data_IF_946530683490
#
_entry.id   IF_946530683490
#
_cell.length_a   1.000
_cell.length_b   1.000
_cell.length_c   1.000
_cell.angle_alpha   90.00
_cell.angle_beta   90.00
_cell.angle_gamma   90.00
#
_symmetry.space_group_name_H-M   'P 1'
#
loop_
_entity.id
_entity.type
_entity.pdbx_description
1 polymer ?
#
# COMPACT_ATOMS: atom_id res chain seq x y z
N UNK A 1 -32.27 15.69 -6.20
CA UNK A 1 -31.48 15.04 -7.31
C UNK A 1 -29.80 15.12 -6.52
N UNK A 2 -29.42 13.50 -6.36
CA UNK A 2 -27.52 13.67 -5.56
C UNK A 2 -26.52 13.89 -6.70
N UNK A 3 -26.26 15.69 -6.51
CA UNK A 3 -25.21 15.83 -7.33
C UNK A 3 -23.66 14.73 -6.70
N UNK A 4 -23.43 13.87 -7.47
CA UNK A 4 -22.53 13.00 -7.28
C UNK A 4 -20.91 14.03 -8.04
N UNK A 5 -20.09 14.85 -7.48
CA UNK A 5 -19.54 15.39 -7.30
C UNK A 5 -18.18 14.25 -7.71
N UNK A 6 -17.86 14.32 -9.72
CA UNK A 6 -16.99 13.36 -10.09
C UNK A 6 -15.50 14.05 -9.22
N UNK A 7 -15.05 13.27 -8.69
CA UNK A 7 -14.21 13.60 -7.81
C UNK A 7 -12.53 13.25 -9.00
N UNK A 8 -11.47 14.08 -10.00
CA UNK A 8 -11.02 13.81 -10.58
C UNK A 8 -9.66 13.33 -9.99
N UNK A 9 -9.37 12.36 -10.37
CA UNK A 9 -8.03 11.71 -9.76
C UNK A 9 -6.66 11.95 -10.75
N UNK A 10 -5.82 12.45 -9.89
CA UNK A 10 -4.64 13.12 -10.36
C UNK A 10 -3.66 11.70 -11.36
N UNK A 11 -2.31 11.79 -11.73
CA UNK A 11 -1.94 11.07 -12.41
C UNK A 11 -1.45 10.01 -11.59
N UNK A 12 -1.80 8.82 -11.55
CA UNK A 12 -0.65 7.48 -10.99
C UNK A 12 0.65 7.91 -10.30
N UNK A 13 0.94 7.54 -9.34
CA UNK A 13 2.16 6.95 -9.02
C UNK A 13 2.83 6.40 -8.74
N UNK A 14 3.67 5.58 -9.16
CA UNK A 14 4.76 4.06 -8.83
C UNK A 14 5.83 4.32 -7.65
N UNK A 15 5.86 3.55 -6.67
CA UNK A 15 6.58 3.95 -5.96
C UNK A 15 7.38 1.81 -5.45
N UNK A 16 8.13 1.48 -5.48
CA UNK A 16 8.89 0.23 -5.58
C UNK A 16 9.70 0.40 -4.58
N UNK A 17 9.58 -0.63 -3.62
CA UNK A 17 10.57 -0.89 -2.26
C UNK A 17 10.85 -2.44 -2.17
N UNK A 18 12.38 -2.29 -2.70
CA UNK A 18 13.57 -3.95 -2.77
C UNK A 18 13.58 -3.92 -1.24
N UNK A 19 13.38 -5.22 -0.84
CA UNK A 19 13.63 -5.63 0.65
C UNK A 19 14.22 -6.81 0.15
N UNK A 20 15.88 -6.57 0.69
CA UNK A 20 16.79 -7.02 0.90
C UNK A 20 16.61 -8.17 2.56
N UNK A 21 17.57 -9.49 2.69
CA UNK A 21 17.53 -10.04 3.83
C UNK A 21 16.19 -10.39 3.89
N UNK A 22 15.20 -10.51 3.67
CA UNK A 22 13.49 -10.45 3.69
C UNK A 22 13.00 -11.51 5.09
N UNK A 23 13.75 -12.79 4.79
CA UNK A 23 13.90 -13.99 5.86
C UNK A 23 14.29 -13.39 7.22
N UNK A 24 14.93 -11.82 7.35
CA UNK A 24 15.45 -12.24 8.44
C UNK A 24 15.31 -10.76 9.12
N UNK A 25 13.86 -10.64 8.80
CA UNK A 25 12.58 -9.15 9.31
C UNK A 25 12.45 -9.64 10.32
N UNK A 26 11.86 -8.65 11.22
CA UNK A 26 11.28 -9.43 12.45
C UNK A 26 9.98 -9.45 12.33
N UNK A 27 9.10 -10.69 12.42
CA UNK A 27 7.94 -11.13 12.40
C UNK A 27 6.93 -10.70 13.54
N UNK A 28 7.37 -10.07 14.16
CA UNK A 28 6.69 -9.76 15.65
C UNK A 28 6.21 -8.08 14.96
N UNK A 29 7.06 -7.37 14.10
CA UNK A 29 6.83 -6.15 14.08
C UNK A 29 6.52 -5.48 12.88
N UNK A 30 5.96 -4.32 12.36
CA UNK A 30 6.09 -3.73 11.34
C UNK A 30 7.25 -3.20 10.64
N UNK A 31 7.47 -3.33 9.04
CA UNK A 31 8.75 -2.81 8.76
C UNK A 31 8.00 -1.60 7.76
N UNK A 32 9.03 -0.79 7.76
CA UNK A 32 8.29 0.49 7.03
C UNK A 32 9.25 0.91 5.53
N UNK A 33 9.74 1.14 4.22
CA UNK A 33 9.81 1.94 2.95
C UNK A 33 10.23 3.12 3.50
N UNK A 34 11.02 3.76 2.65
CA UNK A 34 11.35 4.78 2.71
C UNK A 34 9.93 5.82 2.65
N UNK A 35 9.87 7.42 2.65
CA UNK A 35 9.43 7.76 2.34
C UNK A 35 8.79 8.73 0.79
N UNK A 36 7.51 8.78 -0.06
CA UNK A 36 7.13 8.92 -1.09
C UNK A 36 6.26 10.03 -1.01
N UNK A 37 6.66 10.58 -2.25
CA UNK A 37 5.42 12.10 -2.54
C UNK A 37 4.31 11.31 -3.99
N UNK A 38 2.96 11.48 -3.88
CA UNK A 38 1.94 11.51 -4.67
C UNK A 38 1.53 12.62 -4.61
N UNK A 39 1.07 13.39 -5.39
CA UNK A 39 0.06 14.95 -5.26
C UNK A 39 -0.09 15.75 -3.82
N UNK A 40 1.55 16.23 -3.54
CA UNK A 40 1.77 16.41 -2.54
C UNK A 40 1.51 15.88 -1.32
N UNK A 41 1.08 15.22 -1.24
CA UNK A 41 0.86 13.98 -0.07
C UNK A 41 2.39 12.80 0.29
N UNK A 42 2.69 12.85 1.39
CA UNK A 42 3.47 11.84 1.48
C UNK A 42 2.95 10.52 1.90
N UNK A 43 3.28 9.52 2.09
CA UNK A 43 3.33 7.72 1.75
C UNK A 43 4.47 7.33 2.44
N UNK A 44 4.82 6.03 2.99
CA UNK A 44 5.06 4.78 2.92
C UNK A 44 4.18 3.89 2.91
N UNK A 45 4.80 2.54 2.24
CA UNK A 45 4.38 1.23 2.37
C UNK A 45 4.90 0.64 4.11
N UNK A 46 3.87 0.11 4.31
CA UNK A 46 4.04 -0.95 5.64
C UNK A 46 4.28 -2.56 5.30
N UNK A 47 4.93 -3.11 5.84
CA UNK A 47 4.34 -4.86 5.87
C UNK A 47 4.40 -4.97 7.27
N UNK A 48 3.71 -5.99 7.55
CA UNK A 48 3.87 -7.00 8.26
C UNK A 48 3.93 -8.15 7.84
N UNK A 49 5.23 -8.73 7.88
CA UNK A 49 5.62 -9.93 7.80
C UNK A 49 5.14 -11.63 7.51
N UNK A 50 4.64 -10.85 9.05
CA UNK A 50 3.55 -12.09 9.32
C UNK A 50 2.67 -11.68 9.90
N UNK A 51 1.04 -11.78 9.24
CA UNK A 51 -0.34 -11.51 10.26
C UNK A 51 -0.40 -13.08 10.54
N UNK A 52 -1.92 -12.73 11.51
CA UNK A 52 -2.42 -13.98 12.67
C UNK A 52 -2.28 -15.13 11.21
N UNK A 53 -2.85 -14.82 9.95
CA UNK A 53 -3.44 -16.17 9.04
C UNK A 53 -2.04 -16.86 8.31
N UNK A 54 -0.47 -16.36 9.13
CA UNK A 54 0.93 -16.66 8.15
C UNK A 54 0.72 -16.57 6.74
N UNK A 55 -0.01 -15.52 6.11
CA UNK A 55 0.05 -14.35 5.36
C UNK A 55 0.60 -12.86 5.47
N UNK A 56 1.51 -12.48 4.33
CA UNK A 56 2.22 -11.13 4.60
C UNK A 56 1.24 -9.75 3.96
N UNK A 57 1.10 -9.19 5.09
CA UNK A 57 0.34 -7.75 5.68
C UNK A 57 0.94 -6.71 4.75
N UNK A 58 0.38 -5.73 3.63
CA UNK A 58 0.99 -4.78 3.05
C UNK A 58 -0.18 -4.10 3.26
N UNK A 59 0.70 -2.45 3.38
CA UNK A 59 -0.28 -1.08 4.27
C UNK A 59 -0.09 -0.21 3.22
N UNK A 60 -0.35 0.97 3.52
CA UNK A 60 -0.12 2.33 2.99
C UNK A 60 -0.14 3.22 3.92
N UNK A 61 0.61 4.04 4.47
CA UNK A 61 0.19 5.33 5.33
C UNK A 61 0.71 6.43 4.74
N UNK A 62 -0.17 6.85 5.66
CA UNK A 62 -0.13 8.92 4.76
C UNK A 62 0.10 9.50 6.02
N UNK A 63 1.42 10.42 5.87
CA UNK A 63 2.23 11.43 6.36
C UNK A 63 1.61 12.67 6.74
N UNK A 64 0.27 12.74 5.99
CA UNK A 64 0.08 14.54 5.77
C UNK A 64 -1.14 14.76 6.72
N UNK A 65 -1.31 16.11 6.53
CA UNK A 65 -2.38 16.60 7.62
C UNK A 65 -3.75 16.89 6.14
N UNK A 66 -3.31 16.75 5.14
CA UNK A 66 -4.51 17.13 4.50
C UNK A 66 -5.39 15.34 4.29
N UNK A 67 -6.75 15.48 4.01
CA UNK A 67 -7.78 14.31 3.97
C UNK A 67 -7.71 13.98 2.35
N UNK A 68 -7.10 13.59 1.75
CA UNK A 68 -7.44 13.32 0.18
C UNK A 68 -8.09 12.25 0.19
N UNK A 69 -8.94 11.91 -0.92
CA UNK A 69 -8.99 10.30 -1.54
C UNK A 69 -7.99 9.49 -2.06
N UNK A 70 -7.90 8.53 -1.70
CA UNK A 70 -7.06 7.45 -2.42
C UNK A 70 -7.59 6.39 -3.47
N UNK A 71 -6.65 6.41 -4.54
CA UNK A 71 -7.48 5.26 -5.16
C UNK A 71 -5.83 4.47 -5.53
N UNK A 72 -5.35 2.71 -4.87
CA UNK A 72 -4.07 2.61 -4.94
C UNK A 72 -4.46 0.84 -5.74
N UNK A 73 -3.28 0.70 -5.93
CA UNK A 73 -2.84 -0.77 -5.96
C UNK A 73 -1.98 -1.44 -5.27
N UNK A 74 -1.38 -2.68 -4.96
CA UNK A 74 -0.14 -3.25 -4.19
C UNK A 74 0.07 -4.61 -5.12
N UNK A 75 1.09 -4.38 -4.97
CA UNK A 75 1.94 -6.13 -6.05
C UNK A 75 2.75 -5.93 -5.10
N UNK A 76 3.45 -7.56 -5.42
CA UNK A 76 4.32 -8.59 -5.17
C UNK A 76 4.57 -9.08 -6.25
N UNK A 77 6.08 -8.59 -6.42
CA UNK A 77 6.77 -9.07 -7.82
C UNK A 77 7.08 -10.15 -7.99
N UNK A 78 6.56 -11.44 -9.20
CA UNK A 78 7.24 -12.17 -9.36
C UNK A 78 8.51 -12.42 -10.20
N UNK A 79 9.47 -12.08 -9.45
CA UNK A 79 11.05 -11.98 -9.87
C UNK A 79 11.48 -13.01 -11.66
N UNK A 80 10.74 -14.21 -11.89
CA UNK A 80 11.27 -14.69 -11.90
C UNK A 80 10.04 -14.81 -13.92
N UNK A 81 9.01 -14.98 -13.16
CA UNK A 81 7.73 -14.68 -14.23
C UNK A 81 7.06 -13.45 -14.00
N UNK A 82 6.94 -12.29 -14.52
CA UNK A 82 6.67 -11.53 -14.86
C UNK A 82 4.61 -11.71 -14.49
N UNK A 83 4.33 -12.49 -15.35
CA UNK A 83 2.84 -12.57 -15.49
C UNK A 83 2.08 -13.53 -14.28
N UNK A 84 3.15 -13.85 -13.43
CA UNK A 84 2.69 -14.41 -12.29
C UNK A 84 3.09 -13.58 -11.26
N UNK A 85 2.75 -12.33 -11.30
CA UNK A 85 2.97 -11.50 -10.32
C UNK A 85 2.06 -11.07 -10.00
N UNK A 86 1.66 -10.79 -8.54
CA UNK A 86 0.31 -10.74 -7.51
C UNK A 86 -0.06 -8.90 -7.78
N UNK A 87 -1.23 -8.57 -7.65
CA UNK A 87 -1.49 -7.58 -7.58
C UNK A 87 -3.29 -7.71 -7.34
N UNK A 88 -3.24 -6.35 -6.05
CA UNK A 88 -4.27 -6.60 -5.35
C UNK A 88 -4.68 -4.89 -5.45
N UNK A 89 -5.98 -4.78 -5.76
CA UNK A 89 -5.74 -3.32 -6.35
C UNK A 89 -7.52 -3.46 -5.44
N UNK A 90 -8.05 -1.51 -5.01
CA UNK A 90 -9.08 -1.13 -4.85
C UNK A 90 -9.50 -0.65 -5.55
N UNK A 91 -10.08 -0.97 -6.98
CA UNK A 91 -11.47 -1.08 -7.57
C UNK A 91 -11.91 -0.25 -6.88
N UNK A 92 -12.55 1.28 -6.81
CA UNK A 92 -13.69 1.83 -6.10
C UNK A 92 -13.59 2.10 -5.03
N UNK A 93 -12.68 2.25 -4.01
CA UNK A 93 -12.59 2.39 -2.91
C UNK A 93 -11.96 3.99 -2.47
N UNK A 94 -13.08 4.81 -2.36
CA UNK A 94 -12.12 6.33 -1.62
C UNK A 94 -12.25 6.16 -0.58
N UNK A 95 -11.34 6.63 -0.07
CA UNK A 95 -10.61 6.42 1.52
C UNK A 95 -10.98 7.84 1.61
N UNK A 96 -11.25 8.58 2.05
CA UNK A 96 -10.88 9.68 2.98
C UNK A 96 -10.33 9.81 4.66
N UNK A 97 -9.11 10.04 4.11
CA UNK A 97 -8.34 9.97 5.41
C UNK A 97 -8.35 11.05 6.31
N UNK A 98 -8.87 10.73 7.32
CA UNK A 98 -9.19 12.02 8.55
C UNK A 98 -8.42 12.22 9.24
N UNK A 99 -7.01 13.44 9.21
CA UNK A 99 -5.65 13.11 9.83
C UNK A 99 -5.75 13.92 10.92
N UNK A 100 -6.79 14.69 11.20
CA UNK A 100 -6.17 16.08 12.33
C UNK A 100 -6.36 15.84 13.73
N UNK A 101 -6.69 14.47 14.07
CA UNK A 101 -6.75 14.08 15.50
C UNK A 101 -6.18 12.58 16.35
N UNK A 102 -5.59 12.17 14.96
CA UNK A 102 -4.41 10.98 15.65
C UNK A 102 -3.72 10.56 15.77
N UNK A 103 -3.02 10.63 17.19
CA UNK A 103 -1.71 10.27 17.51
C UNK A 103 -0.91 9.20 16.54
N UNK A 104 0.50 9.10 16.50
CA UNK A 104 0.88 8.20 15.58
C UNK A 104 0.55 6.68 15.07
N UNK A 105 0.34 6.40 16.25
CA UNK A 105 -0.29 4.85 16.03
C UNK A 105 -1.27 4.94 15.59
N UNK A 106 -2.48 5.57 15.84
CA UNK A 106 -4.03 5.28 14.73
C UNK A 106 -3.73 5.61 13.61
N UNK A 107 -2.91 6.68 12.50
CA UNK A 107 -2.90 6.57 11.40
C UNK A 107 -3.86 6.02 10.25
N UNK A 108 -4.34 6.36 9.55
CA UNK A 108 -5.17 4.94 8.85
C UNK A 108 -4.56 4.39 7.72
N UNK A 109 -4.38 3.15 8.22
CA UNK A 109 -3.74 2.18 6.90
C UNK A 109 -4.52 1.67 6.22
N UNK A 110 -4.05 1.89 4.96
CA UNK A 110 -4.65 1.53 3.67
C UNK A 110 -4.13 -0.22 3.25
N UNK A 111 -4.89 -0.78 2.79
CA UNK A 111 -3.98 -2.01 2.47
C UNK A 111 -4.80 -2.96 2.50
N UNK A 112 -3.73 -4.42 2.58
CA UNK A 112 -4.37 -5.92 2.50
C UNK A 112 -3.43 -6.62 3.56
N UNK A 113 -4.32 -7.22 4.38
CA UNK A 113 -3.90 -7.95 5.61
C UNK A 113 -3.39 -9.52 4.72
N UNK A 114 -3.71 -9.56 3.72
CA UNK A 114 -3.93 -11.01 3.11
C UNK A 114 -3.67 -10.89 1.45
N UNK A 115 -2.28 -10.29 1.57
CA UNK A 115 -1.56 -9.60 0.14
C UNK A 115 -0.88 -11.14 -0.58
N UNK A 116 -0.55 -11.88 0.03
CA UNK A 116 0.43 -13.18 -0.14
C UNK A 116 0.29 -14.25 0.94
N UNK A 117 0.31 -15.65 0.50
CA UNK A 117 0.43 -16.56 1.71
C UNK A 117 1.42 -16.55 1.82
N UNK A 118 2.40 -16.87 2.85
CA UNK A 118 3.85 -16.67 3.63
C UNK A 118 4.38 -18.27 2.57
N UNK A 119 3.48 -19.08 2.78
CA UNK A 119 4.16 -20.54 1.83
C UNK A 119 4.25 -20.36 0.19
N UNK A 120 3.79 -19.64 -0.34
CA UNK A 120 3.56 -19.11 -1.58
C UNK A 120 4.99 -17.99 -1.89
N UNK A 121 4.76 -16.65 -0.93
CA UNK A 121 6.12 -16.06 -1.23
C UNK A 121 7.64 -16.86 -0.51
N UNK A 122 7.69 -17.43 0.19
CA UNK A 122 9.04 -18.38 0.53
C UNK A 122 9.19 -19.80 -0.22
N UNK A 123 8.59 -20.28 -0.95
CA UNK A 123 8.27 -21.09 -1.84
C UNK A 123 9.56 -20.81 -3.34
N UNK A 124 10.66 -21.64 -3.04
CA UNK A 124 11.50 -20.98 -4.32
C UNK A 124 10.85 -21.21 -5.55
N UNK A 125 10.07 -21.79 -5.99
CA UNK A 125 9.34 -22.07 -7.55
C UNK A 125 9.13 -20.93 -7.77
N UNK A 126 8.15 -20.93 -6.88
CA UNK A 126 6.87 -19.69 -7.29
C UNK A 126 7.88 -18.40 -7.46
N UNK A 127 8.85 -17.90 -6.75
CA UNK A 127 9.81 -16.85 -7.69
C UNK A 127 9.27 -15.42 -7.06
N UNK A 128 8.96 -15.31 -5.90
CA UNK A 128 8.64 -14.39 -5.17
C UNK A 128 9.79 -13.36 -4.27
N UNK A 129 10.18 -14.53 -3.65
CA UNK A 129 11.43 -14.38 -2.88
C UNK A 129 12.97 -14.61 -3.91
N UNK A 130 13.41 -13.95 -4.00
CA UNK A 130 14.68 -14.46 -5.11
C UNK A 130 16.60 -14.06 -4.13
N UNK A 131 17.17 -14.84 -3.78
CA UNK A 131 18.59 -14.07 -3.35
C UNK A 131 17.83 -13.21 -1.92
N UNK A 132 17.24 -13.86 -1.42
CA UNK A 132 16.67 -13.66 0.09
C UNK A 132 16.08 -11.98 0.04
N UNK A 133 15.54 -11.42 -1.34
CA UNK A 133 15.04 -10.16 -1.96
C UNK A 133 13.50 -10.58 -2.09
N UNK A 134 12.55 -9.35 -1.87
CA UNK A 134 11.21 -9.60 -2.11
C UNK A 134 11.14 -8.01 -2.61
N UNK A 135 10.39 -7.37 -3.22
CA UNK A 135 10.14 -6.70 -4.39
C UNK A 135 8.84 -6.28 -4.43
N UNK A 136 8.66 -4.82 -3.90
CA UNK A 136 7.03 -4.74 -3.30
C UNK A 136 6.81 -3.54 -4.05
N UNK A 137 5.48 -3.01 -4.92
CA UNK A 137 5.24 -1.48 -5.41
C UNK A 137 3.46 -1.14 -5.04
N UNK A 138 3.85 -0.31 -5.04
CA UNK A 138 2.22 0.53 -4.84
C UNK A 138 2.10 1.55 -6.13
N UNK A 139 1.07 1.56 -6.35
CA UNK A 139 0.66 2.66 -7.73
C UNK A 139 -0.75 3.32 -6.88
N UNK A 140 -0.32 4.89 -6.78
CA UNK A 140 -1.49 5.60 -6.49
C UNK A 140 -1.64 6.93 -6.52
N UNK A 141 -3.34 7.15 -7.07
CA UNK A 141 -3.36 8.30 -7.58
C UNK A 141 -4.25 8.64 -6.31
N UNK A 142 -4.49 10.68 -6.40
CA UNK A 142 -5.01 11.40 -5.73
C UNK A 142 -6.67 12.08 -5.80
N UNK A 143 -7.26 12.11 -5.14
CA UNK A 143 -8.51 12.93 -5.61
C UNK A 143 -8.00 14.30 -4.16
N UNK A 144 -8.65 15.02 -4.93
CA UNK A 144 -9.14 16.43 -3.69
C UNK A 144 -10.69 16.31 -3.56
N UNK A 145 -11.25 16.32 -2.20
CA UNK A 145 -12.98 17.14 -2.77
C UNK A 145 -13.15 18.42 -2.94
N UNK A 146 -13.71 18.98 -3.49
CA UNK A 146 -14.33 19.99 -4.14
C UNK A 146 -14.58 20.64 -2.91
N UNK A 147 -14.04 22.13 -2.97
CA UNK A 147 -14.61 22.66 -1.78
C UNK A 147 -16.38 22.69 -1.41
N UNK A 148 -17.50 22.67 -2.04
CA UNK A 148 -18.72 22.36 -2.10
C UNK A 148 -19.35 21.34 -1.19
N UNK A 149 -18.15 20.33 -0.69
CA UNK A 149 -17.86 18.77 -0.45
C UNK A 149 -17.96 19.32 1.12
N UNK A 150 -17.75 20.55 1.80
CA UNK A 150 -17.33 20.73 3.20
C UNK A 150 -18.22 21.66 3.89
N UNK A 151 -19.61 22.20 3.16
CA UNK A 151 -20.47 22.86 3.77
C UNK A 151 -21.32 21.80 4.57
#
# INVERSE_FOLDING_TARGET
MANSSIISLSKSTKFIWTIENFSSLNDEEHHSSSYFVADDCTWCILIYPKELDGKLGMYLMHSGMKSPYAEFSSTVFNQKNQKKTVTLGTHFLRFRLHCWKMHVRWLPKLGFSNMMPLSDLHDPDKGFLVDDTCILQVEISIGWPDDSDIT
#
